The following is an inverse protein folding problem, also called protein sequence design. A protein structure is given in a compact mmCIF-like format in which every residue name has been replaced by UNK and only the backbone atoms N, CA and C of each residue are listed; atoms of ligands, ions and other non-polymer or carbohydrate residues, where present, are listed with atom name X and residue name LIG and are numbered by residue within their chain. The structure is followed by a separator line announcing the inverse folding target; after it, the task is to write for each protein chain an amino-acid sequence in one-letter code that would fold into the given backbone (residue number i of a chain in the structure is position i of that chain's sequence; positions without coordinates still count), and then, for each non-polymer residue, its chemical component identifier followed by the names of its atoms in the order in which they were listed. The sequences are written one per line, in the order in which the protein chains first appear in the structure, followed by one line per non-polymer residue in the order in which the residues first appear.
data_IF_320535691449
#
_entry.id   IF_320535691449
#
_cell.length_a   1.000
_cell.length_b   1.000
_cell.length_c   1.000
_cell.angle_alpha   90.00
_cell.angle_beta   90.00
_cell.angle_gamma   90.00
#
_symmetry.space_group_name_H-M   'P 1'
#
loop_
_entity.id
_entity.type
_entity.pdbx_description
1 polymer ?
#
# COMPACT_ATOMS: atom_id res chain seq x y z
N UNK A 1 -8.29 29.95 -16.50
CA UNK A 1 -8.44 29.10 -16.90
C UNK A 1 -9.50 28.36 -16.39
N UNK A 2 -10.35 27.98 -16.37
CA UNK A 2 -11.72 27.35 -15.87
C UNK A 2 -11.59 26.03 -16.12
N UNK A 3 -12.08 25.20 -14.94
CA UNK A 3 -12.10 23.55 -15.78
C UNK A 3 -12.95 23.20 -16.97
N UNK A 4 -13.67 24.20 -17.69
CA UNK A 4 -14.44 24.18 -18.72
C UNK A 4 -13.31 24.16 -20.04
N UNK A 5 -12.21 24.91 -19.97
CA UNK A 5 -11.21 24.97 -20.69
C UNK A 5 -10.33 23.27 -21.26
N UNK A 6 -10.92 22.33 -20.38
CA UNK A 6 -10.12 21.42 -21.08
C UNK A 6 -10.73 20.81 -21.74
N UNK A 7 -9.93 20.25 -22.59
CA UNK A 7 -10.69 19.32 -23.65
C UNK A 7 -11.50 17.96 -22.97
N UNK A 8 -12.61 17.21 -23.35
CA UNK A 8 -13.49 16.54 -22.61
C UNK A 8 -12.73 15.04 -21.89
N UNK A 9 -11.59 14.72 -22.76
CA UNK A 9 -10.79 13.70 -22.99
C UNK A 9 -9.93 13.90 -21.73
N UNK A 10 -9.04 15.14 -21.63
CA UNK A 10 -7.98 15.28 -20.53
C UNK A 10 -8.50 15.32 -19.38
N UNK A 11 -9.90 16.20 -19.19
CA UNK A 11 -10.95 16.02 -17.81
C UNK A 11 -11.30 14.53 -17.36
N UNK A 12 -11.20 13.95 -18.58
CA UNK A 12 -12.04 12.59 -17.68
C UNK A 12 -10.74 11.87 -17.52
N UNK A 13 -9.64 12.47 -18.24
CA UNK A 13 -8.23 11.25 -17.97
C UNK A 13 -7.67 11.95 -16.46
N UNK A 14 -7.89 13.02 -16.25
CA UNK A 14 -7.58 13.62 -14.54
C UNK A 14 -8.73 13.21 -13.87
N UNK A 15 -9.53 12.89 -13.89
CA UNK A 15 -10.66 12.39 -12.82
C UNK A 15 -10.60 11.12 -12.75
N UNK A 16 -10.24 10.28 -13.48
CA UNK A 16 -10.30 8.57 -13.20
C UNK A 16 -8.26 7.99 -12.84
N UNK A 17 -7.43 9.27 -12.84
CA UNK A 17 -6.22 9.60 -12.37
C UNK A 17 -6.71 9.67 -11.14
N UNK A 18 -7.30 10.62 -10.58
CA UNK A 18 -7.78 10.89 -9.15
C UNK A 18 -8.36 10.10 -8.82
N UNK A 19 -9.54 9.38 -8.86
CA UNK A 19 -10.26 8.55 -8.76
C UNK A 19 -8.83 7.14 -7.87
N UNK A 20 -8.35 6.53 -9.32
CA UNK A 20 -7.23 6.04 -8.93
C UNK A 20 -6.43 6.21 -7.73
N UNK A 21 -5.92 7.47 -7.42
CA UNK A 21 -4.72 8.05 -6.34
C UNK A 21 -5.75 7.45 -4.87
N UNK A 22 -7.56 7.88 -4.87
CA UNK A 22 -8.49 7.85 -3.62
C UNK A 22 -8.51 6.46 -3.41
N UNK A 23 -8.52 5.54 -4.27
CA UNK A 23 -8.67 4.28 -3.98
C UNK A 23 -7.44 3.49 -3.55
N UNK A 24 -6.41 3.83 -3.99
CA UNK A 24 -4.85 3.10 -3.70
C UNK A 24 -4.18 3.57 -2.70
N UNK A 25 -4.55 5.30 -1.78
CA UNK A 25 -4.28 5.55 -1.02
C UNK A 25 -5.32 4.79 0.74
N UNK A 26 -6.64 4.54 0.16
CA UNK A 26 -7.55 3.52 1.22
C UNK A 26 -7.43 2.24 1.31
N UNK A 27 -7.12 2.23 -0.28
CA UNK A 27 -6.21 0.53 0.22
C UNK A 27 -5.16 0.17 0.54
N UNK A 28 -4.45 1.30 1.00
CA UNK A 28 -2.67 1.57 1.50
C UNK A 28 -3.16 1.41 3.02
N UNK A 29 -3.85 2.29 3.58
CA UNK A 29 -4.46 2.49 4.72
C UNK A 29 -5.36 1.50 5.53
N UNK A 30 -6.25 1.09 4.39
CA UNK A 30 -6.50 0.11 5.05
C UNK A 30 -5.78 -1.70 5.37
N UNK A 31 -5.19 -1.83 4.23
CA UNK A 31 -3.77 -2.66 4.62
C UNK A 31 -3.12 -2.37 5.90
N UNK A 32 -2.45 -1.07 5.88
CA UNK A 32 -1.86 -0.63 7.22
C UNK A 32 -2.50 -0.84 8.80
N UNK A 33 -3.87 -0.40 8.33
CA UNK A 33 -4.59 -1.15 9.71
C UNK A 33 -4.56 -2.42 10.04
N UNK A 34 -5.26 -3.14 9.30
CA UNK A 34 -5.72 -4.63 9.35
C UNK A 34 -4.27 -5.23 9.74
N UNK A 35 -2.80 -4.71 8.99
CA UNK A 35 -2.19 -5.93 9.31
C UNK A 35 -1.14 -5.75 10.46
N UNK A 36 -0.99 -6.78 11.34
CA UNK A 36 -0.03 -6.68 12.46
C UNK A 36 1.26 -6.03 12.37
N UNK A 37 0.95 -4.98 13.33
CA UNK A 37 2.51 -3.87 13.40
C UNK A 37 4.33 -5.05 13.40
N UNK A 38 3.53 -5.89 13.98
CA UNK A 38 5.42 -7.01 13.23
C UNK A 38 5.49 -7.32 11.87
N UNK A 39 4.15 -7.45 11.02
CA UNK A 39 4.53 -7.66 9.74
C UNK A 39 4.79 -5.86 8.90
N UNK A 40 4.73 -5.06 9.86
CA UNK A 40 5.15 -3.71 8.90
C UNK A 40 6.20 -3.21 9.09
N UNK A 41 6.92 -2.40 8.33
CA UNK A 41 8.38 -2.16 8.47
C UNK A 41 8.63 -0.61 8.88
N UNK A 42 8.60 -0.79 10.43
CA UNK A 42 9.02 0.22 11.57
C UNK A 42 7.66 0.67 11.89
N UNK A 43 7.17 1.68 12.62
CA UNK A 43 5.85 2.20 13.35
C UNK A 43 4.97 2.77 12.07
N UNK A 44 3.84 2.01 12.68
CA UNK A 44 2.85 1.92 11.47
C UNK A 44 1.81 3.93 11.18
N UNK A 45 2.68 4.63 12.49
CA UNK A 45 1.77 5.74 12.08
C UNK A 45 2.60 6.73 11.42
N UNK A 46 4.22 6.67 10.97
CA UNK A 46 5.25 6.88 9.84
C UNK A 46 4.38 6.46 8.89
N UNK A 47 3.96 5.11 8.31
CA UNK A 47 3.26 4.94 7.02
C UNK A 47 2.19 5.57 6.76
N UNK A 48 1.30 5.63 7.90
CA UNK A 48 0.12 6.25 7.87
C UNK A 48 0.59 8.04 6.62
N UNK A 49 1.22 8.64 7.40
CA UNK A 49 1.83 9.91 7.31
C UNK A 49 2.49 9.78 5.31
N UNK A 50 3.55 8.72 5.16
CA UNK A 50 3.86 8.11 3.87
C UNK A 50 2.97 8.18 3.00
N UNK A 51 1.55 7.04 3.62
CA UNK A 51 0.72 7.33 2.37
C UNK A 51 -0.14 8.52 2.01
N UNK A 52 -0.42 9.12 2.46
CA UNK A 52 -0.63 10.65 2.25
C UNK A 52 -0.17 11.44 1.65
N UNK A 53 1.25 10.91 0.95
CA UNK A 53 2.01 11.80 0.01
C UNK A 53 1.54 10.70 -1.94
N UNK A 54 0.77 11.54 -2.10
CA UNK A 54 0.46 11.59 -3.89
C UNK A 54 0.18 9.84 -3.93
N UNK A 55 0.50 9.64 -5.43
CA UNK A 55 1.04 8.10 -5.54
C UNK A 55 2.65 7.68 -4.90
N UNK A 56 3.31 8.03 -4.77
CA UNK A 56 4.49 8.05 -4.07
C UNK A 56 4.53 6.99 -2.93
N UNK A 57 3.59 7.33 -1.64
CA UNK A 57 3.15 7.31 -0.54
C UNK A 57 2.16 5.66 -0.61
N UNK A 58 1.36 5.36 -1.31
CA UNK A 58 0.77 4.01 -1.09
C UNK A 58 1.50 3.33 -1.83
N UNK A 59 2.14 3.73 -3.47
CA UNK A 59 3.28 2.61 -3.96
C UNK A 59 4.77 2.31 -2.80
N UNK A 60 5.14 3.30 -2.24
CA UNK A 60 6.02 2.58 -1.40
C UNK A 60 5.83 2.04 -0.54
N UNK A 61 4.74 2.40 0.25
CA UNK A 61 3.85 1.10 1.35
C UNK A 61 3.91 -0.26 0.97
N UNK A 62 2.97 -0.21 -0.18
CA UNK A 62 3.16 -2.04 -0.98
C UNK A 62 4.72 -2.42 -1.67
N UNK A 63 5.44 -1.82 -1.72
CA UNK A 63 7.00 -2.45 -2.41
C UNK A 63 7.75 -2.28 -1.46
N UNK A 64 7.74 -1.50 0.10
CA UNK A 64 8.72 -1.42 1.08
C UNK A 64 8.24 -1.71 2.33
N UNK A 65 6.82 -1.15 2.71
CA UNK A 65 6.30 -1.24 4.07
C UNK A 65 5.94 -2.29 4.82
N UNK A 66 5.30 -3.57 3.89
CA UNK A 66 5.36 -4.55 3.89
C UNK A 66 6.00 -5.48 4.25
N UNK A 67 6.47 -6.60 5.32
CA UNK A 67 7.51 -7.70 5.72
C UNK A 67 6.24 -9.12 5.59
N UNK A 68 7.02 -9.92 4.54
CA UNK A 68 6.76 -10.81 4.12
C UNK A 68 7.38 -11.95 5.33
N UNK A 69 6.32 -12.89 5.71
CA UNK A 69 6.88 -14.01 7.35
C UNK A 69 7.77 -14.71 6.83
N UNK A 70 9.17 -14.88 7.54
CA UNK A 70 10.18 -15.58 7.07
C UNK A 70 9.54 -17.30 7.80
N UNK A 71 8.49 -17.24 8.38
CA UNK A 71 8.04 -18.45 8.92
C UNK A 71 7.18 -19.83 8.50
N UNK A 72 6.76 -19.27 7.11
CA UNK A 72 6.23 -20.14 6.08
C UNK A 72 7.51 -21.67 5.45
N UNK A 73 8.98 -21.46 5.61
CA UNK A 73 9.75 -22.15 5.26
C UNK A 73 10.71 -22.49 6.59
N UNK A 74 10.60 -22.02 7.80
CA UNK A 74 10.88 -23.17 9.00
C UNK A 74 10.03 -23.99 9.37
N UNK A 75 8.67 -24.47 9.62
CA UNK A 75 7.70 -24.80 10.03
C UNK A 75 7.97 -26.23 9.69
N UNK A 76 8.71 -26.58 7.87
CA UNK A 76 8.18 -27.68 7.68
C UNK A 76 9.36 -28.65 7.36
N UNK A 77 10.25 -27.82 8.23
CA UNK A 77 11.67 -28.74 8.21
C UNK A 77 12.04 -29.65 9.57
N UNK A 78 11.58 -29.29 10.88
CA UNK A 78 11.58 -29.27 12.80
C UNK A 78 10.63 -30.45 12.84
N UNK A 79 10.18 -31.41 11.59
CA UNK A 79 9.25 -32.73 12.34
C UNK A 79 9.51 -33.93 11.97
N UNK A 80 10.65 -33.52 10.89
CA UNK A 80 11.11 -35.11 10.56
C UNK A 80 12.51 -35.89 11.02
N UNK A 81 12.67 -34.96 12.08
CA UNK A 81 13.95 -36.05 12.67
C UNK A 81 14.07 -36.55 13.68
N UNK A 82 12.24 -36.69 14.43
CA UNK A 82 12.56 -37.48 15.71
C UNK A 82 11.24 -38.65 15.34
N UNK A 83 11.49 -39.24 14.49
CA UNK A 83 11.00 -40.65 13.85
C UNK A 83 11.96 -41.81 14.08
#
# INVERSE_FOLDING_TARGET
MGWDDLSPHRRRQLAALGFVQILLALAAWLDLAIRPAARVRGPKWAWTLVIGVNFVGPLAYFGWGRRASPGDLRDGEVRFTDQ
#
